data_IF_825511784686
#
_entry.id   IF_825511784686
#
_cell.length_a   1.000
_cell.length_b   1.000
_cell.length_c   1.000
_cell.angle_alpha   90.00
_cell.angle_beta   90.00
_cell.angle_gamma   90.00
#
_symmetry.space_group_name_H-M   'P 1'
#
loop_
_entity.id
_entity.type
_entity.pdbx_description
1 polymer ?
#
# COMPACT_ATOMS: atom_id res chain seq x y z
N UNK A 1 4.99 7.69 -5.92
CA UNK A 1 3.96 7.48 -5.26
C UNK A 1 3.29 6.82 -6.26
N UNK A 2 2.40 6.05 -5.50
CA UNK A 2 1.25 5.19 -6.54
C UNK A 2 0.21 5.16 -6.03
N UNK A 3 -1.00 5.28 -6.98
CA UNK A 3 -2.37 5.10 -6.68
C UNK A 3 -3.15 3.90 -6.05
N UNK A 4 -3.81 4.17 -5.26
CA UNK A 4 -5.14 3.14 -5.38
C UNK A 4 -5.22 1.75 -6.58
N UNK A 5 -5.59 2.61 -7.20
CA UNK A 5 -6.20 2.33 -8.73
C UNK A 5 -4.67 1.38 -9.42
N UNK A 6 -3.61 2.06 -9.16
CA UNK A 6 -2.56 1.41 -10.33
C UNK A 6 -1.92 0.03 -9.51
N UNK A 7 -2.00 0.39 -7.89
CA UNK A 7 -1.62 -1.09 -7.13
C UNK A 7 -2.43 -2.00 -7.57
N UNK A 8 -3.83 -2.07 -7.23
CA UNK A 8 -4.99 -2.78 -8.08
C UNK A 8 -4.66 -3.53 -8.97
N UNK A 9 -4.35 -3.03 -10.32
CA UNK A 9 -4.57 -3.32 -11.31
C UNK A 9 -2.76 -3.76 -11.61
N UNK A 10 -1.78 -3.69 -10.70
CA UNK A 10 -0.68 -4.69 -10.61
C UNK A 10 -0.75 -5.99 -9.82
N UNK A 11 -1.61 -5.57 -8.84
CA UNK A 11 -1.45 -7.28 -8.25
C UNK A 11 -2.77 -8.30 -8.56
N UNK A 12 -3.76 -7.70 -9.39
CA UNK A 12 -5.15 -8.33 -9.65
C UNK A 12 -5.20 -8.14 -11.20
N UNK A 13 -4.50 -7.79 -11.90
CA UNK A 13 -4.40 -7.91 -13.09
C UNK A 13 -5.82 -7.67 -13.86
N UNK A 14 -6.43 -6.80 -13.05
CA UNK A 14 -8.23 -6.30 -13.66
C UNK A 14 -9.22 -7.17 -13.18
N UNK A 15 -8.98 -8.16 -12.21
CA UNK A 15 -9.88 -8.79 -11.36
C UNK A 15 -10.64 -7.63 -10.27
N UNK A 16 -11.94 -7.91 -10.03
CA UNK A 16 -13.45 -7.23 -9.56
C UNK A 16 -12.53 -7.11 -7.75
N UNK A 17 -12.16 -5.98 -7.27
CA UNK A 17 -11.31 -6.17 -5.92
C UNK A 17 -12.81 -5.24 -4.72
N UNK A 18 -12.63 -6.23 -3.60
CA UNK A 18 -13.23 -6.19 -2.77
C UNK A 18 -12.44 -4.74 -1.60
N UNK A 19 -13.06 -3.82 -1.85
CA UNK A 19 -12.87 -3.04 -1.28
C UNK A 19 -11.44 -3.54 0.17
N UNK A 20 -12.08 -4.10 0.69
CA UNK A 20 -10.98 -4.82 1.97
C UNK A 20 -9.79 -5.70 1.41
N UNK A 21 -9.77 -6.12 0.51
CA UNK A 21 -8.22 -6.71 -0.13
C UNK A 21 -7.04 -5.84 0.08
N UNK A 22 -7.43 -4.87 -0.46
CA UNK A 22 -6.03 -3.36 -0.73
C UNK A 22 -5.64 -3.08 0.96
N UNK A 23 -6.96 -3.12 1.65
CA UNK A 23 -6.63 -2.69 2.99
C UNK A 23 -5.87 -3.76 3.80
N UNK A 24 -5.99 -5.13 3.49
CA UNK A 24 -5.34 -6.57 4.13
C UNK A 24 -3.57 -6.69 3.76
N UNK A 25 -3.59 -6.11 2.26
CA UNK A 25 -2.14 -6.40 1.85
C UNK A 25 -1.16 -4.94 2.11
N UNK A 26 -1.98 -3.83 2.22
CA UNK A 26 -0.90 -3.26 2.68
C UNK A 26 -0.74 -3.05 4.37
N UNK A 27 -1.63 -3.22 5.18
CA UNK A 27 -1.37 -3.85 7.03
C UNK A 27 -0.58 -4.45 6.43
N UNK A 28 -0.54 -6.05 5.66
CA UNK A 28 0.49 -6.82 5.63
C UNK A 28 1.82 -6.34 5.36
N UNK A 29 2.42 -5.45 4.45
CA UNK A 29 2.98 -4.65 3.63
C UNK A 29 3.24 -3.84 5.01
N UNK A 30 3.13 -2.92 5.87
CA UNK A 30 3.70 -2.67 6.68
C UNK A 30 4.44 -3.10 7.82
N UNK A 31 4.09 -4.18 7.98
CA UNK A 31 3.87 -5.36 9.17
C UNK A 31 5.61 -5.92 8.53
N UNK A 32 6.03 -6.01 7.88
CA UNK A 32 7.14 -6.54 7.04
C UNK A 32 7.91 -5.09 6.60
N UNK A 33 7.65 -3.73 6.16
CA UNK A 33 8.34 -3.07 5.27
C UNK A 33 8.98 -2.19 7.12
N UNK A 34 7.92 -1.86 7.35
CA UNK A 34 7.84 -0.68 8.62
C UNK A 34 8.16 -1.20 9.69
N UNK A 35 8.51 -2.37 10.14
CA UNK A 35 8.59 -3.37 11.61
C UNK A 35 10.18 -3.05 11.72
N UNK A 36 11.04 -3.07 10.81
CA UNK A 36 12.60 -3.34 11.12
C UNK A 36 12.87 -1.78 11.54
N UNK A 37 12.30 -0.96 11.03
CA UNK A 37 12.73 0.45 11.05
C UNK A 37 11.87 1.38 12.38
N UNK A 38 12.81 2.46 12.72
CA UNK A 38 12.86 3.32 13.47
C UNK A 38 11.56 4.17 13.28
N UNK A 39 10.99 4.73 11.91
CA UNK A 39 10.60 5.09 11.43
C UNK A 39 9.70 4.73 10.04
N UNK A 40 7.90 4.83 10.18
CA UNK A 40 7.31 4.22 8.99
C UNK A 40 7.80 4.69 7.46
N UNK A 41 8.10 3.68 6.46
CA UNK A 41 8.06 4.49 5.09
C UNK A 41 7.25 4.22 4.11
N UNK A 42 5.99 3.50 5.25
CA UNK A 42 5.16 3.26 3.74
C UNK A 42 3.96 4.76 4.43
N UNK A 43 3.99 5.59 3.99
CA UNK A 43 2.94 6.94 3.85
C UNK A 43 1.27 6.65 3.02
N UNK A 44 0.67 6.94 3.83
CA UNK A 44 -0.77 7.36 3.19
C UNK A 44 -0.86 8.48 2.80
N UNK A 45 -1.19 8.64 1.29
CA UNK A 45 -1.45 9.86 0.54
C UNK A 45 -3.63 10.10 0.82
N UNK A 46 -4.36 10.52 1.45
CA UNK A 46 -5.54 10.33 1.94
C UNK A 46 -6.01 10.87 0.02
N UNK A 47 -6.93 9.94 -0.21
CA UNK A 47 -8.24 10.15 -1.30
C UNK A 47 -6.80 9.62 -2.75
N UNK A 48 -5.61 9.59 -2.68
CA UNK A 48 -4.80 8.98 -3.95
C UNK A 48 -4.72 7.97 -3.56
N UNK A 49 -3.45 7.12 -2.87
CA UNK A 49 -2.58 6.13 -2.47
C UNK A 49 -1.48 5.99 -1.69
N UNK A 50 -0.14 5.50 -2.02
CA UNK A 50 0.59 5.60 -0.95
C UNK A 50 1.93 5.76 -2.09
N UNK A 51 3.12 5.96 -0.83
CA UNK A 51 4.34 6.44 -1.14
C UNK A 51 5.18 6.04 -0.25
N UNK A 52 6.63 5.48 -0.86
CA UNK A 52 7.63 5.41 0.49
C UNK A 52 8.25 6.37 0.58
N UNK A 53 8.89 6.58 1.26
CA UNK A 53 10.01 7.50 2.03
C UNK A 53 11.11 7.33 2.33
N UNK A 54 12.31 7.80 2.33
CA UNK A 54 13.72 7.05 3.25
C UNK A 54 13.25 7.96 4.60
N UNK A 55 14.00 6.83 5.34
CA UNK A 55 14.44 7.23 6.77
C UNK A 55 15.31 8.28 6.85
#
# INVERSE_FOLDING_TARGET
MVTKQEIAEKIWDGEEINADALRSHIYQLRNQLDKPFPTAMLITVPKVGFKLEEV
#
